data_IF_732726304867
#
_entry.id   IF_732726304867
#
_cell.length_a   1.000
_cell.length_b   1.000
_cell.length_c   1.000
_cell.angle_alpha   90.00
_cell.angle_beta   90.00
_cell.angle_gamma   90.00
#
_symmetry.space_group_name_H-M   'P 1'
#
loop_
_entity.id
_entity.type
_entity.pdbx_description
1 polymer ?
#
# COMPACT_ATOMS: atom_id res chain seq x y z
N UNK A 1 4.65 19.77 -51.13
CA UNK A 1 3.26 19.97 -50.36
C UNK A 1 2.68 21.44 -50.48
N UNK A 2 1.66 21.54 -50.61
CA UNK A 2 0.58 22.97 -50.36
C UNK A 2 0.95 23.51 -49.40
N UNK A 3 0.61 24.47 -48.93
CA UNK A 3 0.80 25.83 -47.85
C UNK A 3 -0.15 25.20 -47.23
N UNK A 4 -1.17 25.09 -47.51
CA UNK A 4 -2.46 24.67 -46.15
C UNK A 4 -2.04 23.11 -46.04
N UNK A 5 -1.75 22.61 -46.40
CA UNK A 5 -1.60 20.94 -46.02
C UNK A 5 -0.23 20.85 -44.94
N UNK A 6 0.55 21.69 -45.09
CA UNK A 6 1.46 22.19 -44.04
C UNK A 6 0.77 22.60 -42.74
N UNK A 7 0.65 23.71 -42.99
CA UNK A 7 -0.38 24.29 -41.89
C UNK A 7 -1.71 23.13 -40.65
N UNK A 8 -1.96 22.38 -41.41
CA UNK A 8 -3.13 20.80 -41.29
C UNK A 8 -2.09 20.04 -40.83
N UNK A 9 -1.13 19.79 -41.35
CA UNK A 9 -0.53 18.71 -40.32
C UNK A 9 0.52 19.16 -39.33
N UNK A 10 0.77 20.61 -38.95
CA UNK A 10 1.52 20.93 -37.86
C UNK A 10 -0.17 21.65 -36.74
N UNK A 11 -1.08 21.90 -37.19
CA UNK A 11 -2.36 21.33 -36.22
C UNK A 11 -2.85 20.23 -35.61
N UNK A 12 -2.56 18.95 -36.49
CA UNK A 12 -2.83 17.64 -36.31
C UNK A 12 -1.88 17.28 -35.59
N UNK A 13 -0.75 17.35 -35.22
CA UNK A 13 0.68 17.20 -34.38
C UNK A 13 0.86 17.74 -33.39
N UNK A 14 0.16 19.00 -33.13
CA UNK A 14 -0.29 19.86 -31.41
C UNK A 14 -1.52 19.22 -30.79
N UNK A 15 -2.62 19.15 -31.91
CA UNK A 15 -3.68 18.04 -31.35
C UNK A 15 -3.60 16.58 -30.86
N UNK A 16 -2.50 16.26 -31.32
CA UNK A 16 -2.01 14.62 -31.24
C UNK A 16 -1.32 14.65 -29.68
N UNK A 17 -0.29 15.74 -29.57
CA UNK A 17 0.65 15.88 -28.69
C UNK A 17 -0.36 16.40 -27.66
N UNK A 18 -1.36 16.96 -27.37
CA UNK A 18 -2.34 17.19 -26.22
C UNK A 18 -3.04 16.19 -25.99
N UNK A 19 -3.83 15.30 -26.88
CA UNK A 19 -4.44 14.29 -26.83
C UNK A 19 -3.49 13.11 -26.13
N UNK A 20 -2.49 12.63 -26.18
CA UNK A 20 -1.39 12.07 -25.50
C UNK A 20 -0.88 11.88 -24.50
N UNK A 21 -0.90 13.47 -24.18
CA UNK A 21 -0.77 14.30 -22.96
C UNK A 21 -2.44 13.60 -21.64
N UNK A 22 -3.61 14.16 -22.40
CA UNK A 22 -4.57 13.78 -21.83
C UNK A 22 -5.06 12.28 -21.13
N UNK A 23 -4.61 11.36 -22.50
CA UNK A 23 -4.70 9.88 -22.01
C UNK A 23 -3.85 9.67 -21.45
N UNK A 24 -2.15 9.91 -20.82
CA UNK A 24 -1.49 9.55 -19.91
C UNK A 24 -2.10 9.79 -18.66
N UNK A 25 -2.48 11.14 -18.73
CA UNK A 25 -3.01 11.56 -16.96
C UNK A 25 -4.29 10.94 -17.06
N UNK A 26 -5.62 10.46 -17.75
CA UNK A 26 -6.08 9.35 -17.59
C UNK A 26 -5.77 8.05 -17.48
N UNK A 27 -5.12 7.49 -17.75
CA UNK A 27 -4.23 6.39 -17.51
C UNK A 27 -3.85 6.40 -16.00
N UNK A 28 -3.25 6.89 -15.94
CA UNK A 28 -2.37 7.27 -14.17
C UNK A 28 -3.64 6.97 -13.50
N UNK A 29 -4.55 8.01 -13.52
CA UNK A 29 -5.91 8.35 -12.40
C UNK A 29 -6.98 7.32 -12.58
N UNK A 30 -6.80 6.95 -13.41
CA UNK A 30 -7.84 4.85 -13.61
C UNK A 30 -6.64 3.99 -12.86
N UNK A 31 -6.21 3.72 -13.65
CA UNK A 31 -5.17 2.95 -12.76
C UNK A 31 -5.48 3.06 -11.16
N UNK A 32 -4.93 4.52 -10.67
CA UNK A 32 -5.19 4.77 -9.33
C UNK A 32 -6.66 4.88 -8.30
N UNK A 33 -7.31 4.80 -9.21
CA UNK A 33 -9.04 4.76 -8.75
C UNK A 33 -9.58 3.00 -8.56
N UNK A 34 -8.66 2.47 -9.73
CA UNK A 34 -9.20 1.31 -10.21
C UNK A 34 -8.44 0.37 -8.73
N UNK A 35 -7.33 0.28 -9.10
CA UNK A 35 -6.39 -0.89 -8.45
C UNK A 35 -6.11 -0.40 -6.78
N UNK A 36 -6.76 0.91 -6.22
CA UNK A 36 -5.70 1.65 -4.75
C UNK A 36 -7.32 2.30 -3.94
N UNK A 37 -8.38 2.93 -4.83
CA UNK A 37 -8.78 3.67 -3.87
C UNK A 37 -10.00 2.18 -3.27
N UNK A 38 -10.45 1.37 -4.06
CA UNK A 38 -11.46 0.46 -3.36
C UNK A 38 -10.57 0.05 -2.08
N UNK A 39 -9.65 -0.39 -2.11
CA UNK A 39 -8.47 -0.79 -0.68
C UNK A 39 -8.39 0.14 0.35
N UNK A 40 -8.65 1.49 0.37
CA UNK A 40 -9.00 2.76 1.23
C UNK A 40 -9.95 2.67 2.34
N UNK A 41 -10.19 1.95 3.65
CA UNK A 41 -11.15 2.01 4.74
C UNK A 41 -11.57 3.26 4.64
N UNK A 42 -10.56 4.20 4.71
CA UNK A 42 -10.70 5.44 5.31
C UNK A 42 -9.31 6.73 4.63
N UNK A 43 -9.24 8.00 4.55
CA UNK A 43 -8.68 8.66 4.23
C UNK A 43 -7.04 7.79 4.57
N UNK A 44 -6.50 7.68 3.18
CA UNK A 44 -5.35 6.78 3.10
C UNK A 44 -4.07 7.53 3.71
N UNK A 45 -3.22 6.87 4.27
CA UNK A 45 -2.43 7.58 4.98
C UNK A 45 -0.81 7.62 3.92
N UNK A 46 -0.21 8.22 4.65
CA UNK A 46 1.19 8.42 3.30
C UNK A 46 2.16 7.67 2.83
N UNK A 47 1.99 6.92 3.71
CA UNK A 47 2.60 5.20 3.40
C UNK A 47 2.27 4.46 2.57
N UNK A 48 0.60 4.46 2.78
CA UNK A 48 -0.39 3.61 1.85
C UNK A 48 -0.40 4.40 0.31
N UNK A 49 -0.29 5.90 0.30
CA UNK A 49 -0.11 6.47 -0.82
C UNK A 49 0.88 6.29 -1.80
N UNK A 50 2.62 6.38 -1.34
CA UNK A 50 3.42 6.41 -1.44
C UNK A 50 3.91 4.95 -1.66
N UNK A 51 2.95 3.86 -1.66
CA UNK A 51 3.01 2.24 -1.52
C UNK A 51 2.42 2.46 -2.98
N UNK A 52 0.83 3.19 -3.34
CA UNK A 52 0.10 3.07 -4.58
C UNK A 52 1.34 3.71 -5.49
N UNK A 53 1.57 5.00 -4.72
CA UNK A 53 2.32 5.87 -6.49
C UNK A 53 4.08 4.34 -6.94
N UNK A 54 4.47 3.68 -5.66
CA UNK A 54 5.51 3.17 -6.24
C UNK A 54 5.36 1.87 -7.08
N UNK A 55 4.26 1.54 -6.97
CA UNK A 55 3.47 0.19 -7.80
C UNK A 55 3.12 0.94 -9.12
N UNK A 56 2.49 2.14 -9.12
CA UNK A 56 2.36 2.77 -10.59
C UNK A 56 3.59 3.09 -11.37
N UNK A 57 4.42 3.55 -10.75
CA UNK A 57 5.87 3.35 -11.54
C UNK A 57 5.79 2.18 -11.77
N UNK A 58 6.02 1.07 -11.30
CA UNK A 58 6.49 -0.38 -11.97
C UNK A 58 5.67 -0.75 -12.93
N UNK A 59 4.23 -0.56 -12.74
CA UNK A 59 3.49 -0.60 -13.76
C UNK A 59 3.39 0.11 -15.19
N UNK A 60 3.62 1.14 -14.61
CA UNK A 60 3.41 2.17 -15.92
C UNK A 60 4.91 2.72 -16.24
N UNK A 61 5.88 2.70 -16.03
CA UNK A 61 7.27 2.78 -16.43
C UNK A 61 7.72 4.20 -16.30
N UNK A 62 6.94 4.95 -15.51
CA UNK A 62 6.59 6.15 -15.30
C UNK A 62 7.30 7.02 -14.39
N UNK A 63 8.05 8.35 -14.13
CA UNK A 63 8.60 8.88 -13.38
C UNK A 63 7.82 9.24 -12.04
N UNK A 64 8.42 8.59 -10.53
CA UNK A 64 7.74 9.56 -9.65
C UNK A 64 6.86 10.55 -9.83
N UNK A 65 7.89 11.56 -10.44
CA UNK A 65 7.75 12.57 -10.36
C UNK A 65 6.58 13.40 -10.86
N UNK A 66 6.22 12.14 -12.21
CA UNK A 66 5.13 12.78 -13.04
C UNK A 66 3.80 12.09 -12.56
N UNK A 67 3.90 11.25 -11.59
CA UNK A 67 2.69 10.04 -11.37
C UNK A 67 2.32 11.28 -10.18
N UNK A 68 2.82 12.18 -9.01
CA UNK A 68 2.47 12.72 -8.19
C UNK A 68 2.15 14.03 -8.60
N UNK A 69 2.35 14.71 -9.63
CA UNK A 69 1.73 16.19 -10.21
C UNK A 69 0.74 15.32 -10.97
N UNK A 70 0.44 14.36 -11.59
CA UNK A 70 -1.12 13.53 -12.29
C UNK A 70 -2.41 13.44 -11.07
N UNK A 71 -1.77 13.25 -10.13
CA UNK A 71 -2.39 12.74 -8.87
C UNK A 71 -2.62 13.95 -8.28
N UNK A 72 -2.04 14.98 -7.98
CA UNK A 72 -2.16 16.02 -7.29
C UNK A 72 -2.99 17.20 -7.92
N UNK A 73 -3.20 16.66 -9.62
CA UNK A 73 -4.37 17.72 -10.20
C UNK A 73 -5.60 17.68 -9.91
N UNK A 74 -5.66 16.56 -9.60
CA UNK A 74 -6.68 15.54 -9.33
C UNK A 74 -7.16 16.13 -7.58
N UNK A 75 -8.60 17.03 -7.75
CA UNK A 75 -9.06 17.25 -5.98
C UNK A 75 -9.87 15.92 -5.57
N UNK A 76 -10.01 14.84 -6.39
CA UNK A 76 -10.78 13.88 -5.77
C UNK A 76 -9.70 12.78 -5.27
N UNK A 77 -8.16 12.87 -5.45
CA UNK A 77 -7.22 11.68 -5.40
C UNK A 77 -6.43 12.54 -4.03
N UNK A 78 -5.92 11.40 -3.04
CA UNK A 78 -5.18 11.87 -1.89
C UNK A 78 -4.30 12.72 -2.34
N UNK A 79 -3.78 14.16 -2.06
CA UNK A 79 -2.32 14.77 -2.10
C UNK A 79 -1.14 13.66 -1.43
N UNK A 80 -0.13 14.34 -2.09
CA UNK A 80 0.92 13.84 -1.46
C UNK A 80 2.52 15.00 -1.96
N UNK A 81 3.02 15.61 -1.06
CA UNK A 81 4.16 16.35 -1.79
C UNK A 81 5.31 14.92 -1.67
N UNK A 82 6.32 15.19 -2.75
CA UNK A 82 7.54 14.62 -3.34
C UNK A 82 8.53 14.38 -2.08
N UNK A 83 8.59 15.15 -1.04
CA UNK A 83 9.34 14.89 0.41
C UNK A 83 8.38 14.42 1.28
N UNK A 84 7.21 14.31 0.92
CA UNK A 84 6.01 13.04 2.24
C UNK A 84 6.15 11.78 1.30
N UNK A 85 6.65 11.91 0.27
CA UNK A 85 6.78 10.54 -0.62
C UNK A 85 7.88 9.87 -0.04
N UNK A 86 9.21 10.69 -0.33
CA UNK A 86 10.48 9.86 -0.10
C UNK A 86 10.40 9.80 1.04
N UNK A 87 10.19 10.57 2.46
CA UNK A 87 9.70 10.23 3.75
C UNK A 87 9.58 9.07 4.22
N UNK A 88 7.86 8.71 3.51
CA UNK A 88 7.01 7.25 3.77
C UNK A 88 7.91 6.38 3.07
N UNK A 89 8.83 6.72 1.79
CA UNK A 89 9.53 5.46 0.88
C UNK A 89 10.75 4.86 1.42
N UNK A 90 11.22 5.63 2.10
CA UNK A 90 12.49 5.30 2.96
C UNK A 90 12.32 5.04 4.31
N UNK A 91 11.22 5.21 5.01
CA UNK A 91 10.77 5.27 6.30
C UNK A 91 10.58 3.36 6.36
N UNK A 92 11.86 3.12 7.03
CA UNK A 92 11.89 1.24 7.47
C UNK A 92 10.43 0.97 8.70
N UNK A 93 9.85 0.10 8.11
CA UNK A 93 9.05 -0.25 9.00
C UNK A 93 9.44 -0.47 10.16
N UNK A 94 9.34 0.38 11.34
CA UNK A 94 9.96 -0.09 12.87
C UNK A 94 9.45 -0.89 13.18
N UNK A 95 8.48 -1.67 13.21
CA UNK A 95 8.39 -3.12 13.54
C UNK A 95 8.97 -3.84 12.69
N UNK A 96 9.39 -4.23 11.96
CA UNK A 96 10.04 -4.80 11.01
C UNK A 96 11.61 -4.17 11.51
N UNK A 97 11.85 -3.23 12.07
CA UNK A 97 13.46 -3.20 12.69
C UNK A 97 13.79 -3.83 14.14
N UNK A 98 12.47 -3.55 14.73
CA UNK A 98 12.31 -3.62 15.87
C UNK A 98 12.10 -4.86 16.42
N UNK A 99 11.54 -5.86 15.72
CA UNK A 99 10.73 -6.65 16.44
C UNK A 99 10.73 -8.07 14.66
N UNK A 100 11.51 -7.82 13.84
CA UNK A 100 11.21 -9.02 12.34
C UNK A 100 11.92 -10.09 12.60
N UNK A 101 12.17 -10.41 14.39
CA UNK A 101 12.58 -12.01 14.27
C UNK A 101 11.43 -12.49 15.29
N UNK A 102 10.66 -11.54 15.55
CA UNK A 102 9.55 -11.94 16.48
C UNK A 102 8.10 -12.16 15.55
N UNK A 103 8.08 -11.16 14.17
CA UNK A 103 6.98 -11.28 13.55
C UNK A 103 7.30 -12.59 12.78
N UNK A 104 8.73 -13.08 11.81
CA UNK A 104 8.80 -13.91 11.42
C UNK A 104 8.55 -15.09 12.18
N UNK A 105 8.82 -14.70 13.39
CA UNK A 105 8.78 -16.59 14.63
C UNK A 105 7.10 -16.68 14.78
N UNK A 106 6.37 -15.25 14.92
CA UNK A 106 4.90 -15.67 14.73
C UNK A 106 4.42 -16.09 13.90
N UNK A 107 4.98 -16.14 12.73
CA UNK A 107 4.11 -16.71 11.35
C UNK A 107 4.55 -18.10 11.48
N UNK A 108 5.38 -18.42 11.66
CA UNK A 108 5.95 -20.12 12.26
C UNK A 108 5.26 -20.77 13.05
N UNK A 109 4.72 -20.22 13.90
CA UNK A 109 4.11 -20.87 14.95
C UNK A 109 2.70 -20.88 15.09
N UNK A 110 2.46 -19.77 14.01
CA UNK A 110 0.78 -19.91 13.70
C UNK A 110 0.89 -20.81 12.63
N UNK A 111 1.76 -21.40 11.37
CA UNK A 111 1.35 -22.00 10.71
C UNK A 111 1.71 -23.53 10.99
N UNK A 112 2.25 -24.08 12.59
CA UNK A 112 2.84 -25.01 12.60
C UNK A 112 1.00 -25.07 13.48
N UNK A 113 0.23 -24.38 14.11
CA UNK A 113 -0.36 -24.82 15.18
C UNK A 113 -1.93 -24.65 14.50
N UNK A 114 -2.14 -23.62 13.42
CA UNK A 114 -3.35 -23.50 12.57
C UNK A 114 -4.04 -24.71 12.64
N UNK A 115 -3.60 -26.02 12.04
CA UNK A 115 -3.96 -27.23 11.85
C UNK A 115 -4.63 -27.94 13.06
N UNK A 116 -4.29 -27.75 14.42
CA UNK A 116 -4.52 -27.93 15.81
C UNK A 116 -5.43 -27.46 16.47
N UNK A 117 -5.41 -25.73 15.81
CA UNK A 117 -6.36 -24.68 16.59
C UNK A 117 -7.06 -24.17 15.68
N UNK A 118 -8.52 -23.98 15.33
CA UNK A 118 -9.40 -23.48 13.83
C UNK A 118 -9.38 -21.86 14.41
N UNK A 119 -8.52 -20.98 14.81
CA UNK A 119 -7.56 -19.65 15.04
C UNK A 119 -6.97 -19.31 16.19
N UNK A 120 -5.30 -19.50 16.12
CA UNK A 120 -4.72 -19.60 17.04
C UNK A 120 -4.50 -17.96 17.71
N UNK A 121 -5.10 -17.87 19.05
CA UNK A 121 -5.15 -16.41 19.30
C UNK A 121 -3.63 -16.24 19.68
N UNK A 122 -3.48 -14.94 20.66
CA UNK A 122 -2.17 -14.15 20.41
C UNK A 122 -1.45 -14.47 21.69
N UNK A 123 -2.78 -15.10 22.62
CA UNK A 123 -2.07 -15.89 23.96
C UNK A 123 -1.21 -17.14 23.89
N UNK A 124 -2.29 -17.77 22.94
CA UNK A 124 -1.14 -18.84 22.66
C UNK A 124 0.11 -19.00 22.31
N UNK A 125 0.36 -17.90 21.70
CA UNK A 125 1.53 -17.44 20.17
C UNK A 125 2.23 -16.80 21.29
N UNK A 126 2.13 -15.89 22.14
CA UNK A 126 2.77 -15.82 23.06
C UNK A 126 3.44 -16.39 24.33
N UNK A 127 2.50 -16.88 24.80
CA UNK A 127 3.00 -18.11 25.74
C UNK A 127 4.18 -19.11 25.06
N UNK A 128 4.43 -19.41 23.91
CA UNK A 128 4.96 -20.60 22.81
C UNK A 128 6.68 -19.51 22.79
N UNK A 129 6.33 -18.28 22.47
CA UNK A 129 7.24 -17.37 22.18
C UNK A 129 7.97 -17.06 23.28
N UNK A 130 7.45 -16.88 24.50
CA UNK A 130 8.04 -17.17 26.28
C UNK A 130 8.45 -18.27 26.47
N UNK A 131 8.38 -19.41 26.20
CA UNK A 131 8.67 -20.95 26.55
C UNK A 131 9.98 -21.03 25.21
N UNK A 132 10.31 -20.58 24.22
CA UNK A 132 11.66 -20.29 23.16
C UNK A 132 12.02 -18.94 24.03
N UNK A 133 12.37 -18.24 25.15
CA UNK A 133 12.77 -17.31 25.77
C UNK A 133 12.81 -16.07 25.72
N UNK A 134 11.33 -15.57 24.26
CA UNK A 134 11.22 -14.02 23.73
C UNK A 134 10.59 -13.55 25.05
N UNK A 135 11.07 -12.44 25.45
CA UNK A 135 10.86 -11.49 26.51
C UNK A 135 9.81 -10.27 25.92
N UNK A 136 8.95 -11.03 24.75
CA UNK A 136 7.81 -9.86 24.48
C UNK A 136 6.63 -9.38 25.35
N UNK A 137 5.87 -8.17 25.28
CA UNK A 137 5.07 -8.00 25.78
C UNK A 137 3.71 -8.46 25.22
N UNK A 138 2.97 -9.04 25.39
CA UNK A 138 1.48 -10.12 24.97
C UNK A 138 0.64 -8.82 24.13
N UNK A 139 0.42 -7.87 24.25
CA UNK A 139 -0.23 -7.06 23.78
C UNK A 139 0.69 -6.24 22.68
N UNK A 140 2.04 -6.20 22.36
CA UNK A 140 2.95 -6.32 21.19
C UNK A 140 2.65 -7.35 20.06
N UNK A 141 2.45 -8.60 20.88
CA UNK A 141 2.52 -9.75 19.86
C UNK A 141 1.04 -9.45 18.90
N UNK A 142 -0.07 -9.29 19.83
CA UNK A 142 -1.34 -8.95 19.64
C UNK A 142 -1.57 -8.16 18.34
N UNK A 143 -0.54 -6.85 18.36
CA UNK A 143 -0.53 -6.06 17.49
C UNK A 143 -0.14 -6.43 16.56
N UNK A 144 1.09 -7.12 16.35
CA UNK A 144 2.16 -7.56 15.28
C UNK A 144 1.39 -8.64 14.47
N UNK A 145 0.06 -9.44 15.24
CA UNK A 145 -0.34 -10.03 14.48
C UNK A 145 -1.52 -9.50 13.68
N UNK A 146 -1.91 -8.52 14.22
CA UNK A 146 -3.31 -7.72 13.32
C UNK A 146 -2.54 -7.13 12.13
N UNK A 147 -1.05 -6.82 12.33
CA UNK A 147 -0.44 -6.01 11.23
C UNK A 147 -0.33 -7.05 9.81
N UNK A 148 -0.46 -8.66 10.31
CA UNK A 148 0.10 -9.76 9.46
C UNK A 148 -1.45 -10.48 9.33
N UNK A 149 -2.34 -9.43 9.33
CA UNK A 149 -4.01 -10.45 9.54
C UNK A 149 -3.93 -11.50 9.88
N UNK A 150 -3.28 -11.76 11.22
CA UNK A 150 -3.37 -12.85 11.71
C UNK A 150 -4.21 -13.16 12.97
N UNK A 151 -5.62 -13.34 12.37
CA UNK A 151 -6.59 -13.35 13.87
C UNK A 151 -6.84 -14.31 15.05
N UNK A 152 -6.88 -13.93 16.05
CA UNK A 152 -7.37 -15.59 16.70
C UNK A 152 -8.99 -15.35 16.91
N UNK A 153 -9.50 -17.12 16.92
CA UNK A 153 -10.37 -17.42 17.36
C UNK A 153 -11.09 -16.61 18.22
N UNK A 154 -11.88 -15.71 18.54
CA UNK A 154 -12.81 -15.32 19.31
C UNK A 154 -14.37 -16.03 19.61
N UNK A 155 -14.41 -16.69 20.52
CA UNK A 155 -15.58 -17.00 21.29
C UNK A 155 -16.84 -15.53 21.69
N UNK A 156 -17.98 -15.57 20.63
CA UNK A 156 -19.23 -14.08 20.50
C UNK A 156 -19.38 -14.68 22.09
N UNK A 157 -19.14 -13.54 23.03
CA UNK A 157 -20.03 -13.69 24.33
C UNK A 157 -21.78 -13.82 24.44
N UNK A 158 -21.88 -14.46 24.92
CA UNK A 158 -23.62 -14.66 25.27
C UNK A 158 -23.85 -13.62 26.23
N UNK A 159 -24.64 -12.82 25.60
CA UNK A 159 -25.49 -11.52 26.48
C UNK A 159 -26.27 -12.26 27.18
N UNK A 160 -26.90 -12.63 28.52
CA UNK A 160 -27.85 -12.55 29.17
C UNK A 160 -29.06 -12.16 29.18
#
# INVERSE_FOLDING_TARGET
MSKKKLNELERLKQENAKLRRQNLKLTVENAYIKNWMPWFKKEPTKTEIAQAITELRHELGLAVKKIIEIINTNEDLPHISRSNYYDAYTRDDKDQVNHGDVIARIQEIYDEIKNRYVAPGYRRITHILHREGYQINRKTVNRLMHKMDLYGYVMKRRHP
#
